data_IF_079119671097
#
_entry.id   IF_079119671097
#
_cell.length_a   1.000
_cell.length_b   1.000
_cell.length_c   1.000
_cell.angle_alpha   90.00
_cell.angle_beta   90.00
_cell.angle_gamma   90.00
#
_symmetry.space_group_name_H-M   'P 1'
#
loop_
_entity.id
_entity.type
_entity.pdbx_description
1 polymer ?
#
# COMPACT_ATOMS: atom_id res chain seq x y z
N UNK A 1 -79.12 9.09 -36.55
CA UNK A 1 -77.93 10.03 -36.31
C UNK A 1 -77.74 9.38 -35.21
N UNK A 2 -76.60 8.61 -35.50
CA UNK A 2 -75.52 7.81 -34.27
C UNK A 2 -75.52 8.73 -32.98
N UNK A 3 -75.44 8.36 -31.85
CA UNK A 3 -74.33 8.86 -30.83
C UNK A 3 -74.54 7.53 -30.04
N UNK A 4 -73.54 6.75 -30.26
CA UNK A 4 -73.01 5.18 -29.37
C UNK A 4 -72.18 6.34 -28.02
N UNK A 5 -72.69 5.76 -26.88
CA UNK A 5 -72.52 5.95 -25.46
C UNK A 5 -70.94 4.70 -25.38
N UNK A 6 -69.71 5.07 -25.73
CA UNK A 6 -68.86 4.57 -24.68
C UNK A 6 -68.55 4.67 -23.57
N UNK A 7 -69.35 3.16 -23.04
CA UNK A 7 -68.53 3.18 -21.23
C UNK A 7 -67.23 2.63 -21.51
N UNK A 8 -66.44 4.00 -20.91
CA UNK A 8 -64.89 3.01 -20.66
C UNK A 8 -64.87 2.58 -19.56
N UNK A 9 -64.39 1.24 -19.16
CA UNK A 9 -63.90 0.88 -18.63
C UNK A 9 -62.82 0.59 -18.22
N UNK A 10 -62.36 1.13 -16.99
CA UNK A 10 -61.45 1.00 -16.43
C UNK A 10 -60.96 -0.01 -15.82
N UNK A 11 -60.16 -0.86 -15.96
CA UNK A 11 -59.77 -2.30 -15.13
C UNK A 11 -58.87 -1.85 -14.04
N UNK A 12 -58.90 -1.60 -12.49
CA UNK A 12 -58.11 -1.14 -12.09
C UNK A 12 -57.29 -2.67 -11.34
N UNK A 13 -56.14 -3.05 -12.35
CA UNK A 13 -55.06 -3.83 -11.68
C UNK A 13 -54.09 -3.37 -10.08
N UNK A 14 -54.79 -3.73 -9.32
CA UNK A 14 -53.94 -3.56 -8.11
C UNK A 14 -52.84 -4.53 -8.15
N UNK A 15 -52.01 -4.23 -8.75
CA UNK A 15 -50.37 -4.74 -8.90
C UNK A 15 -49.93 -5.55 -7.71
N UNK A 16 -50.20 -6.59 -7.17
CA UNK A 16 -49.84 -7.03 -5.90
C UNK A 16 -48.05 -6.81 -5.67
N UNK A 17 -47.44 -5.68 -4.85
CA UNK A 17 -46.07 -5.46 -4.72
C UNK A 17 -45.71 -6.94 -4.59
N UNK A 18 -44.63 -7.20 -5.20
CA UNK A 18 -43.65 -8.54 -5.14
C UNK A 18 -43.61 -8.46 -3.34
N UNK A 19 -44.18 -9.55 -2.57
CA UNK A 19 -43.70 -9.54 -1.64
C UNK A 19 -42.52 -10.67 -1.46
N UNK A 20 -41.81 -9.77 -0.46
CA UNK A 20 -40.33 -9.81 -0.54
C UNK A 20 -40.51 -10.91 0.94
N UNK A 21 -39.99 -11.75 0.78
CA UNK A 21 -40.27 -12.57 2.30
C UNK A 21 -39.68 -11.81 3.18
N UNK A 22 -39.65 -12.34 4.27
CA UNK A 22 -38.95 -12.00 5.67
C UNK A 22 -37.74 -12.10 5.95
N UNK A 23 -36.54 -10.88 6.15
CA UNK A 23 -35.18 -11.34 5.89
C UNK A 23 -34.81 -12.73 7.01
N UNK A 24 -33.70 -13.24 6.06
CA UNK A 24 -33.29 -14.74 6.33
C UNK A 24 -31.87 -14.79 6.26
N UNK A 25 -31.31 -14.02 5.14
CA UNK A 25 -29.96 -14.60 5.07
C UNK A 25 -29.33 -12.86 4.37
N UNK A 26 -27.96 -13.24 4.68
CA UNK A 26 -26.87 -11.84 4.05
C UNK A 26 -26.38 -13.01 2.40
N UNK A 27 -25.47 -11.79 1.73
CA UNK A 27 -24.98 -12.32 1.26
C UNK A 27 -24.09 -10.96 0.54
N UNK A 28 -23.04 -11.38 -0.08
CA UNK A 28 -22.04 -10.26 -0.83
C UNK A 28 -22.47 -10.08 -2.37
N UNK A 29 -23.17 -8.81 -2.25
CA UNK A 29 -23.60 -7.76 -3.54
C UNK A 29 -22.39 -7.77 -4.47
N UNK A 30 -21.29 -6.62 -3.84
CA UNK A 30 -20.04 -6.29 -3.99
C UNK A 30 -19.14 -7.06 -3.35
N UNK A 31 -17.85 -8.09 -3.68
CA UNK A 31 -17.24 -8.78 -3.68
C UNK A 31 -16.19 -7.86 -3.14
N UNK A 32 -14.77 -8.18 -1.85
CA UNK A 32 -13.68 -7.69 -1.91
C UNK A 32 -13.35 -7.94 -3.56
N UNK A 33 -12.48 -6.71 -3.58
CA UNK A 33 -11.42 -6.98 -4.71
C UNK A 33 -9.83 -6.75 -3.70
N UNK A 34 -9.07 -7.65 -4.44
CA UNK A 34 -7.93 -7.35 -4.21
C UNK A 34 -7.17 -5.98 -4.20
N UNK A 35 -6.81 -5.66 -3.02
CA UNK A 35 -5.68 -4.76 -2.82
C UNK A 35 -4.81 -4.38 -2.32
N UNK A 36 -3.65 -3.74 -1.58
CA UNK A 36 -2.74 -3.02 -1.46
C UNK A 36 -3.25 -3.05 0.36
N UNK A 37 -2.15 -3.60 1.37
CA UNK A 37 -1.92 -3.54 2.51
C UNK A 37 -2.68 -2.29 2.94
N UNK A 38 -3.09 -1.50 3.83
CA UNK A 38 -3.45 -0.63 4.77
C UNK A 38 -4.57 0.34 3.66
N UNK A 39 -4.73 0.19 2.40
CA UNK A 39 -5.20 1.06 1.37
C UNK A 39 -7.21 0.27 1.74
N UNK A 40 -7.48 1.37 1.14
CA UNK A 40 -9.20 0.60 1.19
C UNK A 40 -9.54 -0.36 0.30
N UNK A 41 -10.32 -1.30 0.51
CA UNK A 41 -10.50 -2.13 -0.39
C UNK A 41 -11.63 -2.09 -1.55
N UNK A 42 -11.44 -1.52 -2.66
CA UNK A 42 -11.58 -1.20 -4.39
C UNK A 42 -12.50 -2.49 -4.90
N UNK A 43 -13.56 -2.71 -5.28
CA UNK A 43 -14.79 -1.79 -5.28
C UNK A 43 -15.41 -1.62 -3.76
N UNK A 44 -15.77 -0.70 -3.05
CA UNK A 44 -16.80 -0.65 -2.27
C UNK A 44 -17.50 -1.83 -1.65
N UNK A 45 -17.30 -2.53 -0.39
CA UNK A 45 -17.95 -4.01 -0.10
C UNK A 45 -19.21 -3.99 0.13
N UNK A 46 -20.26 -4.45 -0.49
CA UNK A 46 -21.76 -4.49 0.11
C UNK A 46 -22.39 -5.51 0.26
N UNK A 47 -23.66 -5.83 1.41
CA UNK A 47 -23.62 -7.04 1.90
C UNK A 47 -25.40 -6.47 1.71
N UNK A 48 -25.77 -7.63 0.81
CA UNK A 48 -27.34 -7.42 0.64
C UNK A 48 -28.74 -8.38 1.58
N UNK A 49 -29.32 -7.87 2.11
CA UNK A 49 -30.33 -8.84 2.85
C UNK A 49 -31.02 -9.67 2.17
N UNK A 50 -31.46 -11.18 2.28
CA UNK A 50 -32.39 -11.80 1.13
C UNK A 50 -33.30 -12.27 2.36
N UNK A 51 -34.00 -12.47 1.23
CA UNK A 51 -35.32 -13.44 1.79
C UNK A 51 -34.74 -14.89 1.53
N UNK A 52 -35.85 -15.88 2.55
CA UNK A 52 -35.37 -17.50 1.49
C UNK A 52 -35.25 -17.87 0.52
N UNK A 53 -35.97 -17.11 -0.61
CA UNK A 53 -35.67 -17.54 -2.11
C UNK A 53 -34.57 -16.95 -2.41
N UNK A 54 -33.47 -15.72 -1.75
CA UNK A 54 -32.72 -14.86 -2.24
C UNK A 54 -33.18 -13.82 -2.61
N UNK A 55 -34.43 -13.05 -2.90
CA UNK A 55 -34.93 -11.57 -3.27
C UNK A 55 -34.37 -11.03 -1.87
N UNK A 56 -33.81 -9.63 -2.70
CA UNK A 56 -33.30 -8.35 -1.79
C UNK A 56 -34.59 -7.84 -0.94
N UNK A 57 -34.66 -7.98 0.53
CA UNK A 57 -35.69 -7.53 0.96
C UNK A 57 -35.07 -5.66 1.66
N UNK A 58 -35.99 -5.24 -0.16
CA UNK A 58 -35.92 -3.75 0.40
C UNK A 58 -36.16 -2.87 1.48
N UNK A 59 -36.93 -3.39 2.65
CA UNK A 59 -37.28 -2.97 3.59
C UNK A 59 -36.69 -2.98 4.59
N UNK A 60 -35.52 -3.69 4.70
CA UNK A 60 -34.54 -4.12 6.11
C UNK A 60 -33.69 -2.50 6.00
N UNK A 61 -33.40 -2.64 7.46
CA UNK A 61 -32.65 -2.00 7.81
C UNK A 61 -31.95 -2.55 8.85
N UNK A 62 -31.63 -3.78 9.20
CA UNK A 62 -30.45 -4.77 9.39
C UNK A 62 -29.29 -3.82 9.81
N UNK A 63 -28.72 -3.70 11.25
CA UNK A 63 -27.21 -3.86 11.37
C UNK A 63 -26.11 -5.15 10.59
N UNK A 64 -25.41 -4.97 9.93
CA UNK A 64 -24.69 -5.92 9.53
C UNK A 64 -23.02 -5.44 9.81
N UNK A 65 -22.42 -6.68 10.89
CA UNK A 65 -21.42 -6.41 10.45
C UNK A 65 -19.91 -7.31 9.83
N UNK A 66 -19.14 -6.53 9.83
CA UNK A 66 -18.02 -7.73 8.71
C UNK A 66 -16.70 -7.63 10.00
N UNK A 67 -16.15 -9.24 9.34
CA UNK A 67 -15.28 -9.68 10.46
C UNK A 67 -14.37 -10.11 9.34
N UNK A 68 -12.99 -10.39 9.55
CA UNK A 68 -12.25 -11.24 8.66
C UNK A 68 -12.98 -13.06 8.84
N UNK A 69 -12.84 -13.50 7.72
CA UNK A 69 -12.86 -15.22 7.96
C UNK A 69 -11.57 -16.31 7.85
N UNK A 70 -11.14 -16.25 6.87
CA UNK A 70 -9.63 -16.29 6.33
C UNK A 70 -8.38 -15.46 6.84
N UNK A 71 -8.12 -15.71 7.51
CA UNK A 71 -6.65 -14.35 7.71
C UNK A 71 -5.26 -15.52 7.90
N UNK A 72 -4.93 -15.65 6.51
CA UNK A 72 -3.49 -16.46 6.39
C UNK A 72 -2.29 -15.70 6.75
N UNK A 73 -2.27 -14.78 6.88
CA UNK A 73 -1.25 -13.69 7.41
C UNK A 73 -1.01 -12.94 8.95
N UNK A 74 -2.37 -13.25 9.66
CA UNK A 74 -2.52 -12.59 10.44
C UNK A 74 -3.17 -11.24 10.73
N UNK A 75 -3.24 -10.93 9.73
CA UNK A 75 -3.47 -8.93 9.18
C UNK A 75 -4.93 -8.78 10.06
N UNK A 76 -5.07 -7.53 10.29
CA UNK A 76 -6.44 -6.58 11.14
C UNK A 76 -7.08 -6.15 10.32
N UNK A 77 -8.07 -6.57 10.36
CA UNK A 77 -9.56 -5.39 9.51
C UNK A 77 -9.57 -3.64 10.29
N UNK A 78 -9.44 -3.19 9.59
CA UNK A 78 -10.21 -1.68 10.23
C UNK A 78 -10.66 -0.87 9.02
N UNK A 79 -11.49 0.16 9.61
CA UNK A 79 -12.46 1.32 9.05
C UNK A 79 -13.92 0.87 9.98
N UNK A 80 -15.05 1.22 8.83
CA UNK A 80 -16.28 0.97 9.34
C UNK A 80 -16.76 -0.23 9.73
N UNK A 81 -17.27 -1.08 10.28
CA UNK A 81 -17.49 -2.73 10.18
C UNK A 81 -18.63 -2.64 10.42
N UNK A 82 -19.52 -2.36 11.13
CA UNK A 82 -20.34 -2.07 11.16
C UNK A 82 -21.40 -1.17 10.65
N UNK A 83 -22.57 -1.13 9.80
CA UNK A 83 -23.37 -0.43 9.07
C UNK A 83 -24.83 -1.04 9.26
N UNK A 84 -25.77 0.12 9.59
CA UNK A 84 -27.23 -0.13 9.07
C UNK A 84 -27.69 -0.50 7.94
N UNK A 85 -28.49 -1.35 7.40
CA UNK A 85 -29.04 -1.34 5.59
C UNK A 85 -29.81 -0.35 5.35
N UNK A 86 -29.45 0.32 4.15
CA UNK A 86 -30.22 1.09 3.61
C UNK A 86 -30.83 0.33 2.36
N UNK A 87 -32.08 0.72 2.45
CA UNK A 87 -33.10 -0.07 1.26
C UNK A 87 -32.57 -1.60 1.62
N UNK A 88 -31.65 -2.43 2.23
CA UNK A 88 -31.43 -3.94 2.61
C UNK A 88 -30.25 -3.91 1.77
N UNK A 89 -29.35 -2.85 1.62
CA UNK A 89 -27.92 -3.02 1.37
C UNK A 89 -27.47 -2.49 2.43
N UNK A 90 -26.42 -2.76 2.80
CA UNK A 90 -25.33 -2.14 3.75
C UNK A 90 -23.92 -2.20 3.18
N UNK A 91 -23.10 -0.49 2.81
CA UNK A 91 -22.40 -0.18 2.34
C UNK A 91 -20.86 -0.19 2.81
N UNK A 92 -19.85 -0.71 3.23
CA UNK A 92 -18.37 -0.75 3.28
C UNK A 92 -17.63 0.13 2.47
N UNK A 93 -17.02 1.16 2.80
CA UNK A 93 -16.45 1.66 1.31
C UNK A 93 -15.02 2.13 2.07
N UNK A 94 -14.94 1.76 3.45
CA UNK A 94 -13.48 2.14 4.16
C UNK A 94 -12.28 0.92 4.54
N UNK A 95 -12.80 -0.30 4.27
CA UNK A 95 -12.31 -1.32 5.05
C UNK A 95 -11.13 -1.03 4.46
N UNK A 96 -9.67 -1.54 5.15
CA UNK A 96 -8.70 -2.17 5.01
C UNK A 96 -7.83 -3.14 5.75
N UNK A 97 -6.83 -3.54 5.28
CA UNK A 97 -6.23 -4.99 6.23
C UNK A 97 -4.61 -4.91 5.64
N UNK A 98 -4.51 -4.77 7.46
CA UNK A 98 -2.73 -4.15 7.49
C UNK A 98 -1.71 -5.03 7.16
N UNK A 99 -1.94 -6.42 6.60
CA UNK A 99 -0.80 -7.03 6.56
C UNK A 99 -1.47 -8.43 5.63
N UNK A 100 0.08 -8.48 4.45
CA UNK A 100 0.00 -8.96 2.64
C UNK A 100 -0.17 -10.56 3.31
N UNK A 101 -0.95 -11.25 2.01
CA UNK A 101 -1.27 -12.33 2.31
C UNK A 101 -2.32 -12.88 1.14
N UNK A 102 -2.00 -14.03 0.84
CA UNK A 102 -3.08 -14.52 -0.25
C UNK A 102 -3.94 -15.30 0.10
N UNK A 103 -5.66 -15.33 -0.31
CA UNK A 103 -6.82 -15.80 0.40
C UNK A 103 -7.56 -15.94 1.32
N UNK A 104 -7.59 -14.28 1.68
CA UNK A 104 -8.29 -13.44 2.68
C UNK A 104 -9.80 -13.33 2.44
N UNK A 105 -10.36 -13.49 3.28
CA UNK A 105 -12.33 -13.81 3.49
C UNK A 105 -12.53 -12.84 4.00
N UNK A 106 -13.60 -12.06 3.84
CA UNK A 106 -14.60 -11.45 4.95
C UNK A 106 -15.97 -11.99 5.14
N UNK A 107 -16.44 -11.86 6.58
CA UNK A 107 -17.54 -12.61 6.67
C UNK A 107 -18.71 -11.60 7.08
N UNK A 108 -19.20 -12.26 6.66
CA UNK A 108 -21.34 -10.73 7.22
C UNK A 108 -21.98 -11.30 8.14
N UNK A 109 -22.20 -11.03 9.49
CA UNK A 109 -23.49 -11.07 10.09
C UNK A 109 -24.30 -10.43 10.39
N UNK A 110 -25.28 -10.52 10.81
CA UNK A 110 -26.54 -9.90 10.98
C UNK A 110 -27.64 -10.56 12.13
N UNK A 111 -27.85 -9.87 13.45
CA UNK A 111 -28.81 -10.75 14.63
C UNK A 111 -29.87 -11.71 13.79
N UNK A 112 -29.74 -12.70 14.49
CA UNK A 112 -30.87 -13.88 13.68
C UNK A 112 -31.36 -14.14 12.14
N UNK A 113 -30.15 -13.77 11.52
CA UNK A 113 -29.60 -14.50 10.01
C UNK A 113 -28.52 -14.89 9.36
N UNK A 114 -29.00 -15.70 8.52
CA UNK A 114 -27.70 -16.84 8.61
C UNK A 114 -26.89 -15.75 7.85
N UNK A 115 -25.63 -15.81 8.41
CA UNK A 115 -24.56 -15.26 7.69
C UNK A 115 -23.69 -15.68 6.24
N UNK A 116 -22.94 -14.51 6.12
CA UNK A 116 -22.15 -15.03 4.54
C UNK A 116 -20.87 -14.79 4.79
N UNK A 117 -19.77 -15.36 3.54
CA UNK A 117 -18.47 -15.46 3.67
C UNK A 117 -18.58 -14.91 2.12
N UNK A 118 -17.35 -13.68 2.01
CA UNK A 118 -17.13 -13.74 0.83
C UNK A 118 -15.95 -14.67 -0.50
N UNK A 119 -16.26 -14.20 -1.28
CA UNK A 119 -15.08 -14.74 -2.47
C UNK A 119 -13.46 -14.69 -1.43
N UNK A 120 -12.78 -15.44 -1.80
CA UNK A 120 -11.27 -14.93 -1.49
C UNK A 120 -10.88 -13.83 -2.74
N UNK A 121 -9.83 -12.98 -1.72
CA UNK A 121 -9.20 -12.16 -2.07
C UNK A 121 -7.46 -12.11 -1.50
N UNK A 122 -6.73 -11.17 -2.03
CA UNK A 122 -5.57 -11.02 -2.05
C UNK A 122 -5.49 -9.26 -1.67
N UNK A 123 -4.42 -9.37 -0.02
CA UNK A 123 -3.71 -7.93 0.44
C UNK A 123 -2.59 -8.34 -0.42
N UNK A 124 -1.68 -7.72 -1.18
CA UNK A 124 -1.02 -7.35 -1.65
C UNK A 124 0.14 -6.54 -1.02
N UNK A 125 1.12 -6.53 -1.27
CA UNK A 125 2.30 -5.61 -1.17
C UNK A 125 2.27 -4.59 -2.36
N UNK A 126 2.04 -3.41 -2.32
CA UNK A 126 2.05 -2.57 -3.71
C UNK A 126 3.17 -2.82 -4.26
N UNK A 127 2.95 -3.06 -5.40
CA UNK A 127 4.24 -2.59 -6.16
C UNK A 127 4.85 -1.40 -6.09
N UNK A 128 5.10 -0.51 -5.64
CA UNK A 128 5.28 0.59 -5.61
C UNK A 128 6.05 1.21 -6.71
N UNK A 129 5.97 1.98 -7.73
CA UNK A 129 6.97 2.20 -8.95
C UNK A 129 8.22 3.05 -8.69
N UNK A 130 9.48 2.74 -9.06
CA UNK A 130 9.89 3.30 -8.97
C UNK A 130 10.51 5.08 -8.99
N UNK A 131 9.55 5.61 -9.20
CA UNK A 131 9.44 6.49 -9.28
C UNK A 131 8.52 7.39 -7.82
N UNK A 132 8.35 6.15 -6.96
CA UNK A 132 7.36 6.85 -5.79
C UNK A 132 7.63 6.81 -4.50
N UNK A 133 7.46 8.20 -3.87
CA UNK A 133 8.24 8.59 -2.62
C UNK A 133 7.67 7.92 -1.21
N UNK A 134 9.15 7.82 -0.33
CA UNK A 134 8.72 6.81 0.89
C UNK A 134 7.31 7.57 1.85
N UNK A 135 6.85 8.75 1.72
CA UNK A 135 6.11 9.29 2.52
C UNK A 135 4.68 8.77 1.68
N UNK A 136 4.52 8.85 0.29
CA UNK A 136 3.53 7.83 -0.23
C UNK A 136 3.57 6.50 0.11
N UNK A 137 4.77 5.64 0.04
CA UNK A 137 5.09 4.58 0.60
C UNK A 137 4.31 3.69 1.83
N UNK A 138 4.69 4.88 2.71
CA UNK A 138 5.00 4.06 4.52
C UNK A 138 4.30 5.35 5.29
N UNK A 139 3.85 6.77 4.76
CA UNK A 139 3.20 7.47 5.56
C UNK A 139 3.84 7.70 7.42
N UNK A 140 3.12 7.66 8.14
CA UNK A 140 3.73 8.27 9.71
C UNK A 140 4.61 7.19 10.07
N UNK A 141 4.88 5.63 9.14
CA UNK A 141 5.64 4.71 9.56
C UNK A 141 6.77 5.25 9.35
N UNK A 142 7.32 6.13 8.92
CA UNK A 142 8.96 6.85 8.96
C UNK A 142 9.33 7.79 10.25
N UNK A 143 9.45 6.94 11.15
CA UNK A 143 10.19 7.42 12.35
C UNK A 143 11.38 8.09 12.27
N UNK A 144 12.25 8.26 11.64
CA UNK A 144 13.38 9.41 11.14
C UNK A 144 14.48 9.56 12.39
N UNK A 145 14.79 8.48 13.05
CA UNK A 145 15.09 8.65 14.68
C UNK A 145 16.11 8.12 14.95
N UNK A 146 16.96 6.88 13.41
CA UNK A 146 17.90 6.30 14.07
C UNK A 146 18.66 6.38 12.94
N UNK A 147 20.18 6.23 13.68
CA UNK A 147 21.73 6.36 12.76
C UNK A 147 22.30 5.17 12.44
N UNK A 148 21.33 4.00 12.17
CA UNK A 148 21.71 2.76 12.10
C UNK A 148 21.96 2.30 10.54
N UNK A 149 21.65 3.22 9.84
CA UNK A 149 21.68 3.15 8.12
C UNK A 149 21.80 4.61 7.74
N UNK A 150 23.26 4.62 7.38
CA UNK A 150 23.32 6.17 6.69
C UNK A 150 23.71 6.46 5.60
N UNK A 151 23.17 7.56 4.70
CA UNK A 151 23.69 7.83 3.51
C UNK A 151 25.02 9.01 4.11
N UNK A 152 26.04 8.59 3.83
CA UNK A 152 27.79 9.90 4.40
C UNK A 152 27.90 10.55 3.68
N UNK A 153 27.66 10.35 1.20
CA UNK A 153 28.09 11.02 0.30
C UNK A 153 27.42 10.87 -0.40
N UNK A 154 26.72 11.69 -1.48
CA UNK A 154 25.94 11.39 -2.31
C UNK A 154 26.95 12.40 -3.15
N UNK A 155 27.21 12.32 -4.84
CA UNK A 155 28.14 12.70 -5.45
C UNK A 155 27.13 12.31 -6.86
N UNK A 156 27.41 13.25 -7.49
CA UNK A 156 27.25 13.25 -9.23
C UNK A 156 28.23 12.39 -9.64
N UNK A 157 27.92 10.94 -10.88
CA UNK A 157 28.62 10.22 -11.77
C UNK A 157 28.87 11.38 -12.99
N UNK A 158 30.04 11.41 -13.35
CA UNK A 158 30.43 12.68 -14.76
C UNK A 158 30.43 13.87 -14.54
N UNK A 159 30.68 14.36 -12.95
CA UNK A 159 31.61 15.66 -12.80
C UNK A 159 30.57 16.70 -13.26
N UNK A 160 29.56 16.65 -13.17
CA UNK A 160 28.58 18.20 -13.47
C UNK A 160 29.29 18.80 -12.44
N UNK A 161 29.38 20.00 -12.80
CA UNK A 161 30.11 20.88 -12.36
C UNK A 161 29.46 22.13 -11.71
N UNK A 162 28.28 22.68 -12.29
CA UNK A 162 27.19 23.41 -12.14
C UNK A 162 26.20 23.17 -12.43
N UNK A 163 24.33 23.68 -11.98
CA UNK A 163 22.67 23.54 -12.79
C UNK A 163 22.43 24.83 -12.77
N UNK A 164 21.83 25.48 -13.37
CA UNK A 164 20.85 26.60 -13.12
C UNK A 164 19.52 26.83 -12.05
N UNK A 165 19.47 27.80 -11.49
CA UNK A 165 18.74 27.63 -10.48
C UNK A 165 17.24 27.32 -10.66
N UNK A 166 16.16 26.33 -10.66
CA UNK A 166 14.64 26.06 -10.75
C UNK A 166 15.20 25.23 -11.63
N UNK A 167 16.22 25.04 -12.82
CA UNK A 167 16.45 23.85 -13.99
C UNK A 167 16.28 22.26 -13.18
N UNK A 168 15.38 21.72 -13.50
CA UNK A 168 15.51 20.04 -13.43
C UNK A 168 16.80 19.63 -14.27
N UNK A 169 17.52 18.66 -13.76
CA UNK A 169 18.77 17.65 -14.08
C UNK A 169 18.63 16.34 -14.33
N UNK A 170 18.64 15.92 -15.34
CA UNK A 170 19.14 14.55 -15.08
C UNK A 170 20.52 14.25 -15.06
N UNK A 171 20.87 13.40 -13.80
CA UNK A 171 22.33 12.79 -13.27
C UNK A 171 22.43 11.03 -13.33
N UNK A 172 22.94 10.82 -12.91
CA UNK A 172 23.52 9.27 -12.21
C UNK A 172 24.46 9.82 -10.51
N UNK A 173 24.05 9.44 -9.83
CA UNK A 173 24.39 9.41 -8.49
C UNK A 173 25.07 8.72 -7.98
N UNK A 174 26.09 8.85 -7.49
CA UNK A 174 27.11 7.68 -6.25
C UNK A 174 26.38 8.04 -5.28
N UNK A 175 25.91 6.81 -4.37
CA UNK A 175 25.41 7.09 -2.97
C UNK A 175 26.25 6.38 -2.21
N UNK A 176 27.01 6.43 -1.29
CA UNK A 176 27.73 5.79 -0.01
C UNK A 176 27.06 5.25 0.69
N UNK A 177 26.65 4.54 1.59
CA UNK A 177 25.71 3.92 2.72
C UNK A 177 26.13 3.33 3.38
N UNK A 178 26.55 3.95 5.16
CA UNK A 178 27.52 3.60 6.12
C UNK A 178 25.80 2.57 7.09
N UNK A 179 26.63 1.73 7.57
CA UNK A 179 25.80 1.10 9.24
C UNK A 179 26.80 0.77 9.66
N UNK A 180 26.43 1.29 11.17
CA UNK A 180 27.24 0.56 12.72
C UNK A 180 26.52 -0.46 13.07
N UNK A 181 25.32 -0.72 13.06
CA UNK A 181 24.10 -1.79 13.55
C UNK A 181 24.18 -3.14 13.05
N UNK A 182 23.50 -4.04 14.03
CA UNK A 182 23.49 -5.59 13.40
C UNK A 182 22.27 -5.08 12.09
N UNK A 183 22.61 -6.52 11.38
CA UNK A 183 22.07 -6.89 9.95
C UNK A 183 21.05 -6.00 9.47
N UNK A 184 20.87 -5.14 8.69
CA UNK A 184 19.38 -4.57 8.32
C UNK A 184 18.95 -5.03 6.60
N UNK A 185 17.72 -5.54 6.46
CA UNK A 185 17.25 -5.98 5.66
C UNK A 185 16.62 -4.95 4.25
N UNK A 186 16.61 -5.23 3.25
CA UNK A 186 15.68 -4.85 2.52
C UNK A 186 15.88 -2.96 2.05
N UNK A 187 16.97 -2.41 2.32
CA UNK A 187 17.46 -1.25 2.45
C UNK A 187 16.84 -0.31 0.65
N UNK A 188 16.41 0.52 1.02
CA UNK A 188 15.67 1.52 -0.10
C UNK A 188 16.14 2.86 0.06
N UNK A 189 16.89 3.47 -0.92
CA UNK A 189 16.69 4.87 -0.68
C UNK A 189 16.30 5.57 -1.39
N UNK A 190 15.08 6.73 -1.23
CA UNK A 190 14.23 7.36 -2.02
C UNK A 190 14.81 9.00 -2.12
N UNK A 191 14.86 9.49 -3.89
CA UNK A 191 15.96 10.71 -3.57
C UNK A 191 14.54 11.66 -4.35
N UNK A 192 14.66 12.70 -3.88
CA UNK A 192 12.93 13.40 -4.45
C UNK A 192 13.64 13.95 -5.81
N UNK A 193 12.59 13.91 -6.71
CA UNK A 193 12.59 14.30 -8.23
C UNK A 193 12.06 15.88 -7.85
N UNK A 194 11.82 16.16 -7.12
CA UNK A 194 11.22 17.66 -7.01
C UNK A 194 11.63 18.79 -6.24
N UNK A 195 13.16 18.38 -5.32
CA UNK A 195 13.54 18.96 -3.96
C UNK A 195 12.78 19.34 -2.82
N UNK A 196 11.56 18.72 -2.48
CA UNK A 196 10.87 18.49 -1.94
C UNK A 196 10.62 17.42 -0.94
N UNK A 197 10.54 17.03 0.43
CA UNK A 197 10.72 16.31 1.48
C UNK A 197 10.41 14.97 1.04
N UNK A 198 10.94 13.84 0.73
CA UNK A 198 10.61 12.65 -0.03
C UNK A 198 9.75 12.05 1.19
N UNK A 199 10.36 12.24 3.12
CA UNK A 199 9.45 11.75 3.97
C UNK A 199 8.07 11.98 4.10
N UNK A 200 7.55 12.94 4.02
CA UNK A 200 6.43 13.66 3.69
C UNK A 200 5.51 13.31 2.49
N UNK A 201 4.30 12.92 2.34
CA UNK A 201 3.43 12.96 1.10
C UNK A 201 3.51 14.38 0.55
N UNK A 202 4.44 15.26 0.56
CA UNK A 202 4.43 16.52 0.00
C UNK A 202 5.46 16.27 -1.33
N UNK A 203 6.02 15.35 -1.76
CA UNK A 203 6.80 14.81 -3.03
C UNK A 203 6.16 14.45 -3.55
N UNK A 204 6.17 14.75 -4.84
CA UNK A 204 5.25 14.47 -6.02
C UNK A 204 5.97 12.90 -6.77
N UNK A 205 7.17 13.10 -6.98
CA UNK A 205 7.49 11.93 -7.22
C UNK A 205 9.36 11.73 -6.63
N UNK A 206 9.59 10.78 -6.43
CA UNK A 206 11.15 10.47 -5.86
C UNK A 206 11.71 9.46 -7.01
N UNK A 207 13.10 9.16 -7.23
CA UNK A 207 13.69 8.34 -7.79
C UNK A 207 13.90 7.23 -6.98
N UNK A 208 14.16 5.75 -7.11
CA UNK A 208 14.23 5.08 -5.89
C UNK A 208 15.31 3.87 -6.22
N UNK A 209 16.22 4.24 -5.23
CA UNK A 209 17.39 3.31 -5.45
C UNK A 209 17.74 1.97 -4.48
N UNK A 210 17.77 0.59 -4.90
CA UNK A 210 18.21 -0.19 -4.18
C UNK A 210 19.52 -1.02 -4.09
N UNK A 211 19.76 -1.48 -2.99
CA UNK A 211 21.34 -1.64 -2.70
C UNK A 211 21.68 -3.26 -3.77
N UNK A 212 22.53 -2.82 -4.30
CA UNK A 212 23.39 -4.60 -5.38
C UNK A 212 23.24 -5.72 -4.66
N UNK A 213 22.84 -6.62 -5.01
CA UNK A 213 23.06 -7.79 -3.93
C UNK A 213 24.28 -8.60 -4.62
N UNK A 214 24.60 -8.14 -5.83
CA UNK A 214 25.66 -8.88 -6.44
C UNK A 214 27.39 -7.87 -6.64
N UNK A 215 27.19 -7.03 -5.33
CA UNK A 215 28.34 -5.90 -5.47
C UNK A 215 28.64 -5.68 -3.89
N UNK A 216 29.51 -6.66 -3.66
CA UNK A 216 30.03 -6.39 -2.18
C UNK A 216 30.42 -4.98 -1.79
N UNK A 217 29.85 -4.23 -0.83
CA UNK A 217 30.00 -4.72 0.31
C UNK A 217 28.18 -5.92 0.47
N UNK A 218 27.46 -4.86 -0.32
CA UNK A 218 26.05 -5.60 -0.16
C UNK A 218 25.97 -6.94 -0.03
N UNK A 219 25.21 -7.97 0.29
CA UNK A 219 24.95 -9.03 0.18
C UNK A 219 23.22 -9.24 0.07
N UNK A 220 22.51 -10.21 -0.61
CA UNK A 220 21.57 -11.23 0.35
C UNK A 220 21.83 -11.95 1.43
N UNK A 221 21.41 -11.73 2.46
CA UNK A 221 21.46 -12.54 3.37
C UNK A 221 20.42 -13.32 3.95
N UNK A 222 18.94 -12.82 3.08
CA UNK A 222 17.61 -13.72 3.81
C UNK A 222 17.28 -14.42 2.44
N UNK A 223 17.69 -15.86 2.06
CA UNK A 223 17.13 -16.38 1.02
C UNK A 223 15.16 -16.61 1.52
N UNK A 224 14.34 -16.04 0.69
CA UNK A 224 12.88 -16.14 0.54
C UNK A 224 12.44 -16.83 0.78
N UNK A 225 11.08 -17.24 1.27
CA UNK A 225 10.78 -19.05 2.40
C UNK A 225 10.60 -20.04 0.69
N UNK A 226 10.73 -19.32 -0.42
CA UNK A 226 9.30 -20.31 -1.40
C UNK A 226 10.79 -20.83 -2.60
N UNK A 227 11.98 -20.59 -2.73
CA UNK A 227 12.46 -21.16 -3.98
C UNK A 227 14.14 -21.03 -4.08
N UNK A 228 14.57 -20.28 -3.05
CA UNK A 228 16.44 -20.18 -3.39
C UNK A 228 17.08 -19.52 -4.33
N UNK A 229 15.74 -18.32 -4.85
CA UNK A 229 15.87 -17.17 -6.09
C UNK A 229 15.90 -15.99 -4.55
N UNK A 230 17.22 -15.35 -4.82
CA UNK A 230 17.89 -14.23 -4.69
C UNK A 230 16.89 -13.25 -4.50
N UNK A 231 16.08 -12.48 -3.60
CA UNK A 231 15.41 -11.00 -3.52
C UNK A 231 16.23 -10.74 -4.16
N UNK A 232 16.12 -9.28 -4.66
CA UNK A 232 16.49 -8.34 -5.60
C UNK A 232 17.18 -7.02 -5.03
N UNK A 233 17.33 -7.04 -3.42
CA UNK A 233 17.06 -5.82 -2.67
C UNK A 233 18.46 -6.14 -1.59
N UNK A 234 19.44 -5.51 -1.42
CA UNK A 234 20.56 -5.56 -0.89
C UNK A 234 20.75 -5.09 0.72
N UNK A 235 21.11 -6.38 1.36
CA UNK A 235 21.51 -6.06 2.38
C UNK A 235 22.78 -5.27 3.57
N UNK A 236 22.29 -4.60 4.36
CA UNK A 236 23.75 -3.91 5.13
C UNK A 236 23.94 -5.07 6.18
N UNK A 237 24.83 -5.46 6.40
CA UNK A 237 25.64 -6.21 6.98
C UNK A 237 26.70 -5.58 8.46
N UNK A 238 26.33 -5.68 9.81
CA UNK A 238 27.22 -4.71 10.89
C UNK A 238 28.83 -5.06 10.79
N UNK A 239 29.44 -6.03 10.04
CA UNK A 239 30.62 -6.40 9.68
C UNK A 239 31.51 -6.34 8.32
N UNK A 240 30.49 -5.24 7.68
CA UNK A 240 30.86 -4.67 6.54
C UNK A 240 31.95 -4.05 6.51
N UNK A 241 33.34 -4.50 5.78
CA UNK A 241 34.42 -3.45 5.82
C UNK A 241 35.33 -3.36 7.12
N UNK A 242 35.17 -4.54 8.15
CA UNK A 242 35.74 -4.68 9.69
C UNK A 242 34.87 -3.89 10.79
N UNK A 243 33.69 -3.81 10.47
CA UNK A 243 32.63 -3.45 11.19
C UNK A 243 32.72 -1.99 11.68
N UNK A 244 32.95 -1.45 10.01
CA UNK A 244 32.66 0.33 9.88
C UNK A 244 31.66 0.36 8.57
N UNK A 245 31.05 -0.74 8.55
CA UNK A 245 30.51 -1.17 7.27
C UNK A 245 29.78 0.14 6.06
N UNK A 246 30.72 0.43 5.48
CA UNK A 246 30.41 1.60 4.12
C UNK A 246 30.58 0.87 2.67
N UNK A 247 29.17 0.98 2.25
CA UNK A 247 29.39 0.60 0.29
C UNK A 247 28.88 1.59 -0.40
N UNK A 248 29.06 1.70 -1.55
CA UNK A 248 28.61 3.04 -2.88
C UNK A 248 27.94 1.99 -3.75
N UNK A 249 27.18 2.27 -4.36
CA UNK A 249 26.20 1.95 -5.47
C UNK A 249 25.61 3.48 -5.97
N UNK A 250 25.29 3.10 -7.43
CA UNK A 250 25.06 4.13 -8.32
C UNK A 250 23.75 4.10 -8.88
N UNK A 251 22.90 4.83 -8.62
CA UNK A 251 21.32 5.15 -9.29
C UNK A 251 21.16 5.82 -9.89
N UNK A 252 20.68 5.55 -11.24
CA UNK A 252 21.02 6.07 -12.56
C UNK A 252 19.84 6.75 -13.25
N UNK A 253 19.92 8.14 -13.90
CA UNK A 253 18.95 8.82 -14.33
C UNK A 253 18.14 9.49 -13.48
N UNK A 254 18.46 9.95 -12.42
CA UNK A 254 17.78 10.62 -11.02
C UNK A 254 17.44 11.89 -11.74
N UNK A 255 16.39 12.22 -11.89
CA UNK A 255 15.66 13.67 -12.40
C UNK A 255 15.76 14.69 -10.41
N UNK A 256 16.88 15.88 -10.77
CA UNK A 256 16.94 16.69 -10.02
C UNK A 256 16.77 17.79 -9.95
N UNK A 257 15.35 18.94 -9.21
CA UNK A 257 15.59 20.19 -9.12
C UNK A 257 17.18 20.78 -8.64
N UNK A 258 17.50 21.24 -9.12
CA UNK A 258 18.76 22.21 -9.19
C UNK A 258 18.22 23.49 -8.01
N UNK A 259 18.64 23.46 -7.25
CA UNK A 259 18.42 24.09 -5.58
C UNK A 259 19.03 24.22 -4.98
N UNK A 260 19.65 25.29 -4.58
CA UNK A 260 21.07 25.18 -3.47
C UNK A 260 20.08 25.98 -2.04
N UNK A 261 20.01 25.55 -0.73
CA UNK A 261 20.23 25.81 0.76
C UNK A 261 21.10 27.01 1.11
N UNK A 262 20.16 27.76 1.88
CA UNK A 262 20.67 28.90 2.28
C UNK A 262 22.10 28.48 3.41
N UNK A 263 23.48 28.56 3.27
CA UNK A 263 24.51 27.81 3.72
C UNK A 263 24.86 27.15 3.70
N UNK A 264 24.51 26.28 2.24
CA UNK A 264 25.10 25.36 1.62
C UNK A 264 26.60 25.34 1.08
N UNK A 265 26.96 26.79 0.84
CA UNK A 265 28.14 27.18 -0.09
C UNK A 265 27.96 27.28 -1.65
N UNK A 266 26.77 27.00 -1.68
CA UNK A 266 26.11 26.83 -3.29
C UNK A 266 26.23 25.00 -3.61
N UNK A 267 26.31 24.28 -2.62
CA UNK A 267 26.24 23.02 -3.02
C UNK A 267 24.71 22.69 -3.18
N UNK A 268 24.51 21.61 -4.25
CA UNK A 268 23.31 21.21 -4.71
C UNK A 268 22.86 20.48 -3.22
N UNK A 269 21.20 20.57 -3.50
CA UNK A 269 20.64 20.03 -2.60
C UNK A 269 19.64 19.23 -2.69
N UNK A 270 19.96 17.72 -2.03
CA UNK A 270 19.60 16.92 -2.79
C UNK A 270 18.38 15.74 -1.30
N UNK A 271 17.19 16.39 -1.32
CA UNK A 271 16.38 15.68 -0.38
C UNK A 271 16.72 14.35 -0.54
N UNK A 272 16.77 13.47 0.23
CA UNK A 272 16.33 11.63 0.15
C UNK A 272 15.94 11.05 1.72
N UNK A 273 15.54 9.80 1.77
CA UNK A 273 15.09 9.02 2.74
C UNK A 273 15.46 7.67 2.67
N UNK A 274 16.01 6.95 3.53
CA UNK A 274 16.50 6.01 3.55
C UNK A 274 15.47 5.33 4.78
N UNK A 275 14.61 3.88 4.03
CA UNK A 275 14.09 3.02 4.67
C UNK A 275 15.05 1.53 4.72
N UNK A 276 14.80 0.87 5.47
CA UNK A 276 15.37 -0.57 5.82
C UNK A 276 14.10 -1.73 6.35
N UNK A 277 14.61 -2.94 6.64
CA UNK A 277 14.13 -3.87 7.65
C UNK A 277 14.65 -4.40 8.81
N UNK A 278 14.18 -4.38 9.95
CA UNK A 278 14.82 -4.77 11.07
C UNK A 278 14.59 -6.74 11.41
N UNK A 279 13.85 -7.14 10.83
CA UNK A 279 13.33 -8.34 10.38
C UNK A 279 13.80 -9.75 9.40
N UNK A 280 14.27 -10.89 9.77
CA UNK A 280 15.10 -11.72 8.76
C UNK A 280 14.27 -13.13 8.65
N UNK A 281 12.73 -12.79 8.59
CA UNK A 281 11.67 -13.71 8.89
C UNK A 281 10.79 -14.01 9.74
N UNK A 282 9.70 -14.13 9.42
CA UNK A 282 8.29 -14.46 8.02
C UNK A 282 7.28 -13.25 8.32
N UNK A 283 7.16 -12.51 7.37
CA UNK A 283 5.73 -11.93 6.95
C UNK A 283 5.89 -10.52 6.07
N UNK A 284 7.53 -10.60 5.70
CA UNK A 284 7.01 -8.89 5.04
C UNK A 284 8.14 -9.40 3.88
N UNK A 285 7.81 -10.60 3.41
CA UNK A 285 8.77 -11.74 2.69
C UNK A 285 7.86 -11.01 1.14
N UNK A 286 8.49 -9.77 0.23
CA UNK A 286 8.15 -9.22 -0.65
C UNK A 286 9.11 -8.45 -1.56
N UNK A 287 10.38 -8.30 -1.26
CA UNK A 287 11.39 -7.91 -2.30
C UNK A 287 11.88 -8.59 -3.44
N UNK A 288 11.04 -9.26 -3.88
CA UNK A 288 10.91 -9.46 -5.21
C UNK A 288 11.39 -8.90 -6.21
N UNK A 289 11.00 -7.54 -5.96
CA UNK A 289 10.80 -6.62 -6.67
C UNK A 289 11.63 -5.00 -6.44
N UNK A 290 12.09 -4.12 -7.29
CA UNK A 290 12.69 -2.39 -6.55
C UNK A 290 11.00 -2.00 -5.80
N UNK A 291 9.90 -2.69 -5.85
CA UNK A 291 8.79 -1.68 -5.52
C UNK A 291 8.24 -2.09 -4.40
N UNK A 292 9.18 -2.88 -3.33
CA UNK A 292 8.48 -3.68 -2.30
C UNK A 292 9.53 -3.17 -0.71
N UNK A 293 10.27 -2.71 -0.60
CA UNK A 293 10.57 -2.53 0.33
C UNK A 293 8.84 -2.19 1.44
N UNK A 294 8.69 -2.88 1.89
CA UNK A 294 7.40 -2.83 3.26
C UNK A 294 7.09 -3.92 4.83
N UNK A 295 6.55 -3.66 5.77
CA UNK A 295 6.68 -2.19 6.63
C UNK A 295 6.97 -2.34 7.83
N UNK A 296 7.27 -1.49 8.63
CA UNK A 296 7.53 -1.46 10.24
C UNK A 296 9.14 -0.73 10.79
N UNK A 297 9.23 -0.02 9.98
CA UNK A 297 10.98 0.03 10.26
C UNK A 297 11.60 1.16 10.18
N UNK A 298 12.38 1.62 11.41
CA UNK A 298 12.92 2.70 11.46
C UNK A 298 13.69 3.14 10.10
N UNK A 299 13.71 4.33 10.04
CA UNK A 299 14.31 5.64 8.74
C UNK A 299 15.01 6.31 9.57
N UNK A 300 15.74 6.45 8.60
CA UNK A 300 17.20 7.93 8.46
C UNK A 300 16.46 8.95 7.47
N UNK A 301 15.92 10.15 8.01
CA UNK A 301 15.76 11.24 6.67
C UNK A 301 16.90 12.04 7.02
N UNK A 302 17.14 12.82 5.82
CA UNK A 302 18.12 13.66 5.78
C UNK A 302 17.73 15.00 6.80
N UNK A 303 18.65 15.65 7.64
CA UNK A 303 19.04 16.67 8.60
C UNK A 303 19.57 17.99 7.59
#
# INVERSE_FOLDING_TARGET
MTVTSSINAFLTIALRPPSFGAPNKLAFLQQPGNTIFNSAITPAVTVEIQDVDGNRVATATNSVTIAIGTNPAGGTLSGTLTVNAVAGVATFNDLSINNAGDGYTLTASSGGLTGATSNAFNITTGAYGLTQCAGSRFGGDLGCTANDVQITNISVVGGLASCEGGSTITVDLAITVNSGSPNRYDVGVFISNDGTDPQLASAASCTVGILPTTDPPFRNTDPGPWSGTLDICGDVNGTMNGGTGSGTFTIYNVNILCKSLTGSGGNLYIPFVVSWDQQSSPSGATCTSIANPVPGTVSKCNA
#
